data_IF_103943477686
#
_entry.id   IF_103943477686
#
_cell.length_a   1.000
_cell.length_b   1.000
_cell.length_c   1.000
_cell.angle_alpha   90.00
_cell.angle_beta   90.00
_cell.angle_gamma   90.00
#
_symmetry.space_group_name_H-M   'P 1'
#
loop_
_entity.id
_entity.type
_entity.pdbx_description
1 polymer ?
#
# COMPACT_ATOMS: atom_id res chain seq x y z
N UNK A 1 -23.67 -36.24 19.89
CA UNK A 1 -22.60 -35.70 19.98
C UNK A 1 -21.38 -35.36 18.79
N UNK A 2 -21.95 -34.52 17.99
CA UNK A 2 -21.39 -34.59 16.49
C UNK A 2 -20.37 -33.03 16.61
N UNK A 3 -19.28 -33.71 16.61
CA UNK A 3 -18.22 -33.02 16.13
C UNK A 3 -17.69 -32.42 15.20
N UNK A 4 -18.19 -31.22 14.40
CA UNK A 4 -18.22 -31.18 12.95
C UNK A 4 -16.58 -30.60 12.92
N UNK A 5 -15.83 -31.56 12.15
CA UNK A 5 -14.50 -31.72 12.11
C UNK A 5 -14.59 -30.07 11.43
N UNK A 6 -13.99 -28.68 11.61
CA UNK A 6 -13.77 -27.96 10.86
C UNK A 6 -12.69 -28.30 10.24
N UNK A 7 -12.86 -28.64 8.57
CA UNK A 7 -11.61 -28.62 7.67
C UNK A 7 -11.27 -26.96 7.44
N UNK A 8 -10.36 -27.13 8.17
CA UNK A 8 -9.37 -26.28 8.06
C UNK A 8 -8.53 -26.09 6.16
N UNK A 9 -9.50 -24.89 5.42
CA UNK A 9 -9.21 -24.58 4.28
C UNK A 9 -7.76 -24.22 4.44
N UNK A 10 -6.71 -24.90 3.70
CA UNK A 10 -5.49 -24.11 3.18
C UNK A 10 -5.55 -22.93 2.30
N UNK A 11 -5.83 -21.65 2.39
CA UNK A 11 -5.53 -20.59 1.66
C UNK A 11 -4.33 -21.01 1.16
N UNK A 12 -4.10 -21.71 -0.25
CA UNK A 12 -3.06 -21.67 -1.45
C UNK A 12 -2.81 -20.74 -1.79
N UNK A 13 -3.85 -19.88 -2.00
CA UNK A 13 -3.29 -18.25 -2.75
C UNK A 13 -2.77 -17.56 -1.83
N UNK A 14 -1.21 -17.51 -2.05
CA UNK A 14 -0.85 -16.39 -0.52
C UNK A 14 -1.38 -15.09 -0.77
N UNK A 15 -1.78 -14.35 0.18
CA UNK A 15 -1.69 -12.98 -0.52
C UNK A 15 -0.98 -12.45 -1.66
N UNK A 16 -1.35 -11.70 -2.51
CA UNK A 16 -0.48 -10.58 -3.37
C UNK A 16 0.60 -9.97 -2.83
N UNK A 17 1.91 -9.63 -2.86
CA UNK A 17 2.60 -9.22 -2.64
C UNK A 17 2.72 -7.82 -2.83
N UNK A 18 3.00 -6.75 -2.59
CA UNK A 18 2.77 -5.58 -3.37
C UNK A 18 3.42 -5.56 -4.78
N UNK A 19 2.87 -5.24 -5.67
CA UNK A 19 3.81 -4.81 -6.79
C UNK A 19 3.09 -3.96 -7.53
N UNK A 20 4.32 -2.99 -8.61
CA UNK A 20 3.57 -1.99 -9.28
C UNK A 20 2.52 -2.47 -10.71
N UNK A 21 2.62 -3.75 -10.57
CA UNK A 21 1.28 -4.77 -11.54
C UNK A 21 0.03 -4.63 -11.05
N UNK A 22 0.32 -5.00 -9.98
CA UNK A 22 -1.47 -5.16 -8.96
C UNK A 22 -1.68 -3.78 -8.19
N UNK A 23 -1.31 -2.93 -8.69
CA UNK A 23 -1.57 -1.41 -8.24
C UNK A 23 -3.00 -0.79 -9.19
N UNK A 24 -3.68 -0.78 -8.26
CA UNK A 24 -5.11 0.44 -9.61
C UNK A 24 -4.62 1.48 -9.69
N UNK A 25 -4.20 2.29 -11.42
CA UNK A 25 -3.43 3.18 -11.19
C UNK A 25 -4.45 3.98 -11.23
N UNK A 26 -5.83 4.34 -11.60
CA UNK A 26 -6.73 5.19 -11.34
C UNK A 26 -6.16 6.54 -12.34
N UNK A 27 -6.24 7.46 -11.70
CA UNK A 27 -6.09 8.77 -12.19
C UNK A 27 -4.13 9.33 -12.12
N UNK A 28 -3.82 7.78 -11.29
CA UNK A 28 -2.12 8.10 -10.74
C UNK A 28 -1.21 7.67 -11.99
N UNK A 29 -1.47 7.95 -13.58
CA UNK A 29 -0.79 7.43 -14.07
C UNK A 29 0.71 7.87 -14.46
N UNK A 30 0.87 9.46 -14.53
CA UNK A 30 1.97 9.81 -14.11
C UNK A 30 3.11 9.45 -13.28
N UNK A 31 2.59 9.25 -12.24
CA UNK A 31 3.06 8.59 -10.66
C UNK A 31 3.50 7.31 -11.12
N UNK A 32 3.03 6.62 -11.57
CA UNK A 32 3.57 5.33 -11.94
C UNK A 32 4.53 4.98 -12.70
N UNK A 33 4.76 5.93 -13.94
CA UNK A 33 5.99 6.15 -14.75
C UNK A 33 7.01 6.61 -14.42
N UNK A 34 6.95 7.87 -13.28
CA UNK A 34 8.15 8.24 -12.41
C UNK A 34 7.96 6.94 -11.23
N UNK A 35 7.78 6.08 -10.70
CA UNK A 35 8.09 5.01 -9.80
C UNK A 35 8.77 3.92 -10.44
N UNK A 36 8.67 3.14 -12.02
CA UNK A 36 9.43 2.55 -12.69
C UNK A 36 10.29 3.58 -13.26
N UNK A 37 10.73 4.61 -13.38
CA UNK A 37 11.68 5.26 -13.80
C UNK A 37 13.03 5.11 -12.19
N UNK A 38 12.55 5.24 -11.42
CA UNK A 38 13.52 5.21 -10.04
C UNK A 38 13.91 4.05 -9.97
N UNK A 39 13.45 2.83 -10.73
CA UNK A 39 14.08 1.45 -10.65
C UNK A 39 15.08 1.50 -11.75
N UNK A 40 15.16 2.37 -12.42
CA UNK A 40 16.61 2.46 -13.34
C UNK A 40 18.03 2.81 -12.93
N UNK A 41 18.82 2.55 -12.44
CA UNK A 41 20.28 2.82 -11.83
C UNK A 41 20.77 4.62 -12.46
N UNK A 42 20.11 4.89 -13.76
CA UNK A 42 20.60 5.89 -13.90
C UNK A 42 19.77 7.10 -12.93
N UNK A 43 18.85 7.16 -12.07
CA UNK A 43 17.81 7.90 -11.59
C UNK A 43 18.56 7.93 -10.33
N UNK A 44 18.25 9.72 -10.58
CA UNK A 44 18.68 10.16 -9.08
C UNK A 44 17.86 11.33 -8.83
N UNK A 45 16.57 10.83 -8.90
CA UNK A 45 15.14 11.67 -7.84
C UNK A 45 15.08 11.22 -7.03
N UNK A 46 14.12 12.11 -6.05
CA UNK A 46 13.93 12.16 -4.94
C UNK A 46 12.22 12.67 -5.32
N UNK A 47 11.29 11.47 -4.76
CA UNK A 47 10.04 11.90 -4.69
C UNK A 47 9.66 11.79 -3.81
N UNK A 48 8.34 12.55 -3.22
CA UNK A 48 7.37 12.38 -1.86
C UNK A 48 6.31 12.18 -2.33
N UNK A 49 5.09 11.10 -2.11
CA UNK A 49 3.83 10.57 -2.13
C UNK A 49 3.36 10.93 -0.78
N UNK A 50 2.04 12.00 -0.96
CA UNK A 50 1.58 11.65 -0.18
C UNK A 50 -0.15 11.88 -0.08
N UNK A 51 -1.00 11.56 1.05
CA UNK A 51 -2.39 11.45 0.90
C UNK A 51 -2.87 10.54 1.82
N UNK A 52 -4.37 10.10 1.91
CA UNK A 52 -4.82 10.00 2.89
C UNK A 52 -4.81 8.03 3.34
N UNK A 53 -5.10 8.05 4.37
CA UNK A 53 -4.85 6.97 4.73
C UNK A 53 -5.76 5.68 3.49
N UNK A 54 -5.05 4.33 3.42
CA UNK A 54 -5.41 3.92 2.40
C UNK A 54 -5.70 3.93 1.00
N UNK A 55 -5.40 5.19 0.69
CA UNK A 55 -5.15 5.70 -0.89
C UNK A 55 -3.80 4.92 -1.52
N UNK A 56 -2.87 3.77 -1.00
CA UNK A 56 -2.06 2.95 -1.49
C UNK A 56 -0.66 3.26 -1.37
N UNK A 57 -0.19 4.59 -0.53
CA UNK A 57 1.38 4.74 -0.25
C UNK A 57 1.86 3.66 -0.27
N UNK A 58 1.87 2.67 1.42
CA UNK A 58 2.92 1.74 1.71
C UNK A 58 2.72 0.55 0.47
N UNK A 59 1.79 -0.05 -0.13
CA UNK A 59 2.06 -0.60 -1.54
C UNK A 59 2.90 0.01 -2.56
N UNK A 60 2.69 1.61 -2.72
CA UNK A 60 3.50 1.74 -4.50
C UNK A 60 4.81 2.14 -3.45
N UNK A 61 5.33 2.25 -2.77
CA UNK A 61 6.64 2.32 -1.96
C UNK A 61 7.13 0.85 -1.96
N UNK A 62 6.54 0.00 -1.44
CA UNK A 62 7.18 -0.99 -0.63
C UNK A 62 7.47 -2.24 -2.82
N UNK A 63 6.53 -2.27 -3.72
CA UNK A 63 6.27 -2.39 -5.06
C UNK A 63 7.51 -2.03 -5.64
N UNK A 64 7.60 -0.25 -5.42
CA UNK A 64 8.81 0.02 -6.09
C UNK A 64 10.14 -0.36 -5.27
N UNK A 65 10.54 -0.58 -4.46
CA UNK A 65 11.55 -0.98 -3.49
C UNK A 65 12.06 -2.69 -4.53
N UNK A 66 10.81 -3.15 -4.36
CA UNK A 66 11.15 -4.36 -4.81
C UNK A 66 11.45 -4.80 -6.37
N UNK A 67 10.79 -3.89 -7.27
CA UNK A 67 10.81 -3.99 -8.74
C UNK A 67 12.14 -3.52 -8.56
N UNK A 68 12.90 -2.41 -7.69
CA UNK A 68 14.33 -1.75 -7.89
C UNK A 68 15.57 -2.53 -7.43
N UNK A 69 14.57 -3.49 -6.52
CA UNK A 69 16.29 -4.87 -5.92
C UNK A 69 16.78 -5.50 -7.18
N UNK A 70 16.66 -5.60 -8.08
CA UNK A 70 17.17 -6.34 -8.77
C UNK A 70 18.10 -5.56 -9.89
N UNK A 71 17.47 -4.17 -10.64
CA UNK A 71 18.12 -3.37 -11.14
C UNK A 71 19.63 -2.48 -10.50
N UNK A 72 18.91 -2.18 -9.35
CA UNK A 72 20.30 -1.09 -8.42
C UNK A 72 19.86 -1.91 -6.82
N UNK A 73 21.02 -1.41 -5.70
CA UNK A 73 20.70 -1.65 -4.48
C UNK A 73 19.40 -0.89 -3.98
N UNK A 74 18.24 -1.61 -3.16
CA UNK A 74 17.01 -0.91 -2.41
C UNK A 74 17.30 -1.10 -1.32
N UNK A 75 16.77 0.16 -0.51
CA UNK A 75 16.71 -0.28 0.96
C UNK A 75 15.36 0.49 1.30
N UNK A 76 14.39 -0.43 1.92
CA UNK A 76 12.95 -0.39 2.18
C UNK A 76 13.01 -0.17 4.09
N UNK A 77 12.57 1.06 4.52
CA UNK A 77 12.60 1.20 5.54
C UNK A 77 11.06 1.72 6.49
N UNK A 78 10.33 0.93 7.55
CA UNK A 78 9.43 2.44 7.83
C UNK A 78 10.11 3.34 8.87
N UNK A 79 9.21 4.92 8.27
CA UNK A 79 9.88 5.78 9.30
C UNK A 79 10.11 5.98 10.33
N UNK A 80 9.41 4.94 11.43
CA UNK A 80 9.49 4.76 12.95
C UNK A 80 11.19 3.79 12.78
N UNK A 81 11.60 3.11 12.22
CA UNK A 81 12.15 2.16 12.05
C UNK A 81 14.06 3.07 11.52
N UNK A 82 14.00 3.97 11.03
CA UNK A 82 14.96 4.79 10.41
C UNK A 82 15.76 5.54 11.87
N UNK A 83 16.96 5.12 11.67
CA UNK A 83 18.00 5.68 13.09
C UNK A 83 18.88 7.16 12.35
N UNK A 84 19.71 7.22 13.29
CA UNK A 84 20.84 8.51 12.92
C UNK A 84 21.51 8.03 11.41
N UNK A 85 22.14 6.77 11.34
CA UNK A 85 23.56 6.38 10.91
C UNK A 85 22.56 5.06 9.34
N UNK A 86 22.68 5.56 8.89
CA UNK A 86 21.91 4.93 7.43
C UNK A 86 23.50 4.34 6.57
N UNK A 87 23.56 3.28 6.69
CA UNK A 87 25.00 2.97 5.79
C UNK A 87 24.21 2.40 3.92
N UNK A 88 24.63 4.34 3.78
CA UNK A 88 24.01 3.42 1.67
C UNK A 88 25.31 3.39 1.04
N UNK A 89 24.75 2.38 0.22
CA UNK A 89 25.82 2.15 -0.88
C UNK A 89 25.80 3.01 -1.66
N UNK A 90 26.62 3.65 -2.52
CA UNK A 90 26.55 4.32 -4.17
C UNK A 90 25.47 3.54 -5.10
N UNK A 91 24.32 4.86 -5.40
CA UNK A 91 23.37 3.83 -6.70
C UNK A 91 21.99 3.73 -5.84
N UNK A 92 22.16 3.26 -4.38
CA UNK A 92 20.87 3.04 -3.46
C UNK A 92 19.63 3.84 -4.27
N UNK A 93 18.33 2.87 -3.75
CA UNK A 93 17.24 3.46 -3.69
C UNK A 93 17.12 3.43 -2.33
N UNK A 94 16.79 4.85 -1.87
CA UNK A 94 16.65 4.83 -0.44
C UNK A 94 15.16 4.97 -0.08
N UNK A 95 14.22 3.96 0.11
CA UNK A 95 12.53 3.90 0.83
C UNK A 95 12.18 4.07 1.81
N UNK A 96 11.69 5.12 2.11
CA UNK A 96 10.72 5.63 4.04
C UNK A 96 9.60 5.63 3.64
N UNK A 97 8.56 4.33 4.25
CA UNK A 97 7.20 4.88 4.20
C UNK A 97 7.17 5.19 5.80
N UNK A 98 6.23 6.39 5.50
CA UNK A 98 4.98 6.78 6.63
C UNK A 98 6.50 7.77 7.71
N UNK A 99 7.38 9.26 6.35
CA UNK A 99 7.95 10.10 7.14
C UNK A 99 7.80 10.62 8.46
N UNK A 100 6.25 10.60 8.54
CA UNK A 100 5.71 11.64 9.57
C UNK A 100 6.03 10.53 11.08
N UNK A 101 6.04 9.31 11.13
CA UNK A 101 6.50 8.54 12.27
C UNK A 101 8.37 8.01 12.46
N UNK A 102 9.31 9.69 11.70
CA UNK A 102 10.36 9.27 11.92
C UNK A 102 10.56 10.14 13.51
N UNK A 103 11.48 9.32 14.30
CA UNK A 103 11.98 9.74 15.67
C UNK A 103 12.84 10.96 15.19
N UNK A 104 13.70 11.36 16.34
CA UNK A 104 14.51 12.41 16.19
C UNK A 104 15.93 12.18 15.66
N UNK A 105 16.30 10.75 15.44
CA UNK A 105 17.44 10.21 15.00
C UNK A 105 16.90 10.08 13.42
N UNK A 106 15.74 9.61 13.24
CA UNK A 106 15.62 9.34 12.29
C UNK A 106 15.32 10.18 11.24
N UNK A 107 15.23 11.85 11.94
CA UNK A 107 15.40 13.24 10.70
C UNK A 107 16.35 13.39 10.26
N UNK A 108 17.49 13.45 11.54
CA UNK A 108 18.93 13.37 11.10
C UNK A 108 19.39 12.35 10.21
N UNK A 109 19.38 11.04 10.33
CA UNK A 109 19.74 10.07 9.35
C UNK A 109 19.08 10.46 7.82
N UNK A 110 17.91 10.61 7.85
CA UNK A 110 17.08 11.45 6.80
C UNK A 110 17.91 12.43 6.06
N UNK A 111 18.42 13.56 6.83
CA UNK A 111 18.36 14.75 6.28
C UNK A 111 20.14 14.48 5.83
N UNK A 112 20.62 13.85 6.55
CA UNK A 112 22.21 13.39 5.94
C UNK A 112 22.02 12.42 4.67
N UNK A 113 21.04 11.63 4.31
CA UNK A 113 20.92 11.01 3.66
C UNK A 113 20.45 11.96 2.31
N UNK A 114 19.76 12.85 2.38
CA UNK A 114 19.74 13.66 1.29
C UNK A 114 21.01 14.38 0.30
N UNK A 115 21.68 14.86 2.29
CA UNK A 115 22.85 15.93 2.05
C UNK A 115 24.03 14.90 0.95
N UNK A 116 23.73 13.38 1.38
CA UNK A 116 24.59 12.47 0.47
C UNK A 116 24.59 12.05 -0.84
N UNK A 117 22.94 12.09 -1.40
CA UNK A 117 22.38 11.61 -2.57
C UNK A 117 22.89 12.22 -3.54
N UNK A 118 23.58 13.52 -4.08
CA UNK A 118 24.27 13.93 -4.75
C UNK A 118 25.98 13.24 -5.62
N UNK A 119 26.04 13.14 -3.77
CA UNK A 119 27.72 12.62 -3.77
C UNK A 119 27.71 11.01 -4.17
N UNK A 120 26.56 10.16 -3.65
CA UNK A 120 26.21 9.16 -3.60
C UNK A 120 25.71 8.47 -4.75
N UNK A 121 24.94 9.64 -5.70
CA UNK A 121 24.43 8.64 -6.62
C UNK A 121 22.72 7.85 -6.43
N UNK A 122 22.11 8.56 -4.62
CA UNK A 122 20.71 8.18 -4.45
C UNK A 122 20.24 8.43 -4.99
N UNK A 123 18.86 7.59 -5.61
CA UNK A 123 17.53 7.96 -5.13
C UNK A 123 16.85 8.22 -3.92
N UNK A 124 15.74 8.60 -4.15
CA UNK A 124 14.83 8.48 -2.78
C UNK A 124 13.22 8.41 -2.85
N UNK A 125 12.72 7.69 -2.16
CA UNK A 125 11.17 7.64 -2.52
C UNK A 125 10.72 7.76 -0.92
N UNK A 126 9.81 8.55 -0.69
CA UNK A 126 9.33 8.73 0.63
C UNK A 126 7.60 8.72 0.73
N UNK A 127 7.23 8.41 1.59
CA UNK A 127 6.10 8.50 1.72
C UNK A 127 5.40 9.20 2.96
N UNK A 128 4.16 10.04 3.05
CA UNK A 128 3.23 10.52 4.50
C UNK A 128 1.96 10.58 3.96
N UNK A 129 1.30 11.17 5.27
CA UNK A 129 0.17 11.15 5.38
C UNK A 129 -0.40 13.14 5.11
N UNK A 130 0.58 13.98 4.90
CA UNK A 130 0.39 15.35 4.53
C UNK A 130 1.08 16.19 3.37
N UNK A 131 1.01 16.97 3.30
CA UNK A 131 1.89 17.54 1.87
C UNK A 131 2.90 17.73 2.86
N UNK A 132 4.51 18.07 2.41
CA UNK A 132 5.63 18.78 3.31
C UNK A 132 5.35 19.76 4.28
N UNK A 133 4.40 20.80 3.71
CA UNK A 133 4.33 21.60 4.74
C UNK A 133 3.44 21.52 5.76
N UNK A 134 3.03 20.68 6.09
CA UNK A 134 2.17 20.40 7.44
C UNK A 134 2.60 19.15 8.17
N UNK A 135 3.87 18.62 7.72
CA UNK A 135 4.15 17.69 8.30
C UNK A 135 5.43 18.06 9.79
N UNK A 136 5.17 17.58 10.84
CA UNK A 136 5.74 17.67 12.19
C UNK A 136 6.91 16.84 12.36
N UNK A 137 7.56 17.44 11.19
CA UNK A 137 9.02 17.64 10.65
C UNK A 137 10.04 18.36 11.23
N UNK A 138 11.27 18.41 11.40
CA UNK A 138 12.35 19.85 11.56
C UNK A 138 12.49 20.32 10.50
N UNK A 139 12.09 21.47 10.32
CA UNK A 139 12.11 22.62 9.16
C UNK A 139 13.19 22.46 8.07
N UNK A 140 14.14 22.40 8.35
CA UNK A 140 15.36 21.87 7.43
C UNK A 140 15.39 20.46 6.67
N UNK A 141 14.98 19.72 7.60
CA UNK A 141 14.05 18.68 6.52
C UNK A 141 12.73 18.67 6.03
N UNK A 142 11.55 19.19 6.76
CA UNK A 142 10.75 19.33 5.68
C UNK A 142 10.74 20.35 4.58
N UNK A 143 11.67 21.26 4.22
CA UNK A 143 12.45 22.24 3.44
C UNK A 143 13.01 20.95 2.41
N UNK A 144 13.29 20.27 2.48
CA UNK A 144 14.36 19.27 2.03
C UNK A 144 12.63 18.37 0.90
N UNK A 145 12.52 18.01 1.62
CA UNK A 145 11.04 17.19 1.20
C UNK A 145 10.41 17.83 0.09
N UNK A 146 10.27 19.36 0.66
CA UNK A 146 9.48 19.83 -0.45
C UNK A 146 9.97 20.70 -1.89
N UNK A 147 11.32 19.90 -1.81
CA UNK A 147 11.92 20.45 -2.73
C UNK A 147 12.57 18.82 -3.99
N UNK A 148 11.60 17.88 -3.19
CA UNK A 148 11.22 16.66 -4.60
C UNK A 148 10.29 16.59 -4.93
N UNK A 149 10.04 15.57 -6.44
CA UNK A 149 9.06 16.34 -7.27
C UNK A 149 7.79 15.34 -5.96
N UNK A 150 7.04 16.24 -6.10
CA UNK A 150 5.71 15.93 -5.19
C UNK A 150 4.37 15.34 -5.89
N UNK A 151 3.76 14.36 -5.20
CA UNK A 151 2.61 13.59 -5.74
C UNK A 151 1.71 13.75 -4.82
N UNK A 152 0.48 13.84 -5.05
CA UNK A 152 -0.47 13.27 -4.02
C UNK A 152 -1.13 12.16 -4.74
N UNK A 153 -1.38 10.77 -3.88
CA UNK A 153 -2.62 9.82 -4.74
C UNK A 153 -3.41 10.21 -4.71
N UNK A 154 -4.22 9.88 -6.08
CA UNK A 154 -5.72 10.54 -6.39
C UNK A 154 -6.01 8.74 -5.68
N UNK A 155 -7.12 9.28 -4.96
CA UNK A 155 -8.25 7.87 -4.40
C UNK A 155 -8.86 7.26 -5.63
N UNK A 156 -8.90 6.08 -5.47
CA UNK A 156 -10.13 5.47 -6.92
C UNK A 156 -11.73 6.13 -5.90
N UNK A 157 -12.66 6.48 -7.61
CA UNK A 157 -13.87 6.60 -7.70
C UNK A 157 -14.56 4.95 -7.48
N UNK A 158 -15.28 5.10 -6.71
CA UNK A 158 -16.15 3.91 -6.87
C UNK A 158 -16.66 2.90 -7.47
N UNK A 159 -16.51 3.93 -8.80
CA UNK A 159 -16.76 2.93 -10.15
C UNK A 159 -15.21 2.51 -10.78
N UNK A 160 -14.18 2.87 -10.42
CA UNK A 160 -12.87 2.45 -10.68
C UNK A 160 -12.69 1.32 -9.13
N UNK A 161 -12.98 0.75 -7.87
CA UNK A 161 -13.39 0.26 -6.83
C UNK A 161 -13.81 -1.05 -7.20
N UNK A 162 -15.20 -0.81 -8.04
CA UNK A 162 -16.09 -1.14 -8.20
C UNK A 162 -15.34 -2.54 -9.37
N UNK A 163 -14.64 -2.03 -10.13
CA UNK A 163 -13.77 -3.03 -11.23
C UNK A 163 -12.73 -3.67 -10.82
N UNK A 164 -12.16 -3.10 -9.70
CA UNK A 164 -10.87 -3.59 -8.84
C UNK A 164 -11.61 -4.76 -8.51
N UNK A 165 -12.54 -4.87 -7.32
CA UNK A 165 -13.26 -6.09 -6.83
C UNK A 165 -13.82 -6.97 -7.55
N UNK A 166 -14.40 -6.59 -8.71
CA UNK A 166 -14.92 -7.52 -9.77
C UNK A 166 -13.91 -8.28 -10.61
N UNK A 167 -12.62 -7.79 -10.75
CA UNK A 167 -11.42 -8.16 -11.24
C UNK A 167 -11.04 -9.60 -10.29
N UNK A 168 -10.43 -8.73 -9.21
CA UNK A 168 -10.09 -9.48 -8.13
C UNK A 168 -10.75 -11.10 -8.09
N UNK A 169 -12.52 -10.91 -7.71
CA UNK A 169 -13.10 -11.85 -7.71
C UNK A 169 -13.20 -12.80 -9.15
N UNK A 170 -12.89 -12.42 -10.28
CA UNK A 170 -12.37 -13.32 -10.84
C UNK A 170 -11.38 -13.88 -11.37
N UNK A 171 -10.57 -13.10 -10.64
CA UNK A 171 -8.91 -13.89 -10.81
C UNK A 171 -9.08 -15.53 -9.36
N UNK A 172 -9.93 -15.12 -8.75
CA UNK A 172 -10.38 -16.07 -8.11
C UNK A 172 -11.23 -17.18 -8.10
N UNK A 173 -11.67 -16.67 -9.32
CA UNK A 173 -12.96 -17.91 -9.53
C UNK A 173 -14.16 -18.03 -8.59
N UNK A 174 -14.49 -16.96 -8.26
CA UNK A 174 -15.58 -16.20 -7.37
C UNK A 174 -16.95 -16.18 -8.80
N UNK A 175 -17.96 -17.16 -8.60
CA UNK A 175 -19.05 -16.40 -9.45
C UNK A 175 -20.09 -15.49 -8.25
N UNK A 176 -19.50 -14.15 -8.23
CA UNK A 176 -20.34 -13.05 -7.41
C UNK A 176 -21.73 -12.22 -8.40
N UNK A 177 -22.29 -12.56 -7.87
CA UNK A 177 -23.56 -11.44 -7.77
C UNK A 177 -22.68 -9.92 -7.65
N UNK A 178 -23.27 -9.06 -9.15
CA UNK A 178 -23.38 -7.77 -8.92
C UNK A 178 -23.77 -6.66 -7.42
N UNK A 179 -24.89 -7.35 -6.86
CA UNK A 179 -25.19 -6.79 -5.25
C UNK A 179 -24.37 -6.84 -4.83
N UNK A 180 -23.58 -7.80 -4.58
CA UNK A 180 -22.29 -7.54 -3.43
C UNK A 180 -21.05 -6.79 -3.76
N UNK A 181 -20.98 -6.20 -4.66
CA UNK A 181 -20.34 -5.17 -5.38
C UNK A 181 -20.85 -3.96 -4.50
N UNK A 182 -21.96 -3.82 -5.17
CA UNK A 182 -22.58 -2.27 -4.37
C UNK A 182 -22.71 -2.20 -3.06
N UNK A 183 -22.92 -3.44 -2.47
CA UNK A 183 -23.04 -3.45 -0.90
C UNK A 183 -21.98 -3.12 0.05
N UNK A 184 -21.06 -3.60 -0.72
CA UNK A 184 -19.67 -3.56 0.39
C UNK A 184 -19.74 -2.12 -0.18
N UNK A 185 -20.01 -1.33 -1.51
CA UNK A 185 -19.14 -0.65 -1.54
C UNK A 185 -19.84 0.68 -1.07
N UNK A 186 -21.29 0.78 -0.61
CA UNK A 186 -22.09 1.06 0.45
C UNK A 186 -22.07 1.09 1.84
N UNK A 187 -21.50 0.04 2.14
CA UNK A 187 -21.41 -0.32 3.96
C UNK A 187 -20.29 -0.66 3.97
N UNK A 188 -18.95 -0.99 3.15
CA UNK A 188 -18.02 -0.94 3.76
C UNK A 188 -16.90 0.14 4.11
N UNK A 189 -15.57 -0.19 4.42
CA UNK A 189 -15.15 0.83 4.92
C UNK A 189 -14.30 1.53 3.46
N UNK A 190 -14.42 2.45 2.98
CA UNK A 190 -13.76 2.93 2.17
C UNK A 190 -12.71 2.66 1.44
N UNK A 191 -12.14 2.16 1.97
CA UNK A 191 -10.29 2.19 1.28
C UNK A 191 -10.38 0.48 0.95
N UNK A 192 -9.76 0.54 -0.62
CA UNK A 192 -9.71 -0.66 -1.14
C UNK A 192 -8.97 -2.13 -0.65
N UNK A 193 -8.41 -1.69 0.23
CA UNK A 193 -7.69 -2.93 1.07
C UNK A 193 -8.65 -3.18 1.59
N UNK A 194 -9.42 -2.71 2.94
CA UNK A 194 -10.21 -3.58 3.09
C UNK A 194 -11.58 -3.75 2.89
N UNK A 195 -11.71 -3.55 1.55
CA UNK A 195 -12.31 -4.19 0.32
C UNK A 195 -12.48 -5.37 -0.24
N UNK A 196 -11.07 -5.39 -0.22
CA UNK A 196 -10.37 -6.82 -0.96
C UNK A 196 -10.43 -7.79 0.48
N UNK A 197 -9.82 -7.36 2.17
CA UNK A 197 -10.29 -8.18 2.60
C UNK A 197 -11.43 -8.81 3.22
N UNK A 198 -12.55 -7.83 3.35
CA UNK A 198 -14.00 -8.45 3.23
C UNK A 198 -14.37 -8.98 2.27
N UNK A 199 -14.08 -8.94 0.80
CA UNK A 199 -14.03 -10.11 -0.14
C UNK A 199 -13.07 -11.51 -0.15
N UNK A 200 -12.13 -11.17 0.14
CA UNK A 200 -11.26 -12.75 0.63
C UNK A 200 -12.40 -13.45 1.72
N UNK A 201 -12.50 -12.73 2.75
CA UNK A 201 -13.14 -13.27 4.14
C UNK A 201 -14.60 -14.08 3.64
N UNK A 202 -15.68 -13.48 2.33
CA UNK A 202 -16.67 -14.12 1.61
C UNK A 202 -16.25 -15.39 0.66
N UNK A 203 -14.88 -15.35 0.16
CA UNK A 203 -14.88 -15.75 -0.76
C UNK A 203 -14.29 -17.63 0.01
N UNK A 204 -13.52 -17.41 1.43
CA UNK A 204 -13.02 -18.30 2.26
C UNK A 204 -14.46 -19.15 3.06
N UNK A 205 -14.99 -18.09 3.41
CA UNK A 205 -16.54 -18.94 3.86
C UNK A 205 -17.34 -19.68 2.89
N UNK A 206 -17.36 -18.92 1.51
CA UNK A 206 -18.53 -19.78 0.79
C UNK A 206 -17.79 -21.06 0.29
N UNK A 207 -16.05 -20.91 0.62
CA UNK A 207 -15.82 -22.22 0.03
C UNK A 207 -15.99 -23.18 1.69
N UNK A 208 -16.08 -23.03 2.64
CA UNK A 208 -15.93 -23.58 4.24
C UNK A 208 -17.27 -23.73 3.89
N UNK A 209 -18.21 -23.19 4.34
CA UNK A 209 -19.80 -23.45 4.28
C UNK A 209 -20.47 -24.33 3.25
N UNK A 210 -19.92 -24.43 1.70
CA UNK A 210 -19.87 -25.07 0.44
C UNK A 210 -21.41 -24.35 -0.23
N UNK A 211 -21.66 -22.85 0.25
CA UNK A 211 -22.82 -21.60 -0.06
C UNK A 211 -21.83 -20.96 -1.33
N UNK A 212 -22.33 -20.78 -2.56
CA UNK A 212 -22.06 -19.79 -3.29
C UNK A 212 -21.85 -18.36 -2.46
N UNK A 213 -21.24 -17.25 -2.93
CA UNK A 213 -20.32 -16.18 -2.45
C UNK A 213 -21.87 -15.00 -2.67
N UNK A 214 -22.80 -14.97 -1.91
CA UNK A 214 -23.86 -14.27 -1.93
C UNK A 214 -23.96 -12.87 -1.14
N UNK A 215 -24.92 -12.21 -1.69
CA UNK A 215 -25.45 -10.73 -0.57
C UNK A 215 -25.40 -11.54 1.04
N UNK A 216 -26.70 -12.56 1.08
CA UNK A 216 -26.80 -12.90 2.24
C UNK A 216 -25.38 -12.93 3.39
N UNK A 217 -24.55 -14.07 2.49
CA UNK A 217 -23.93 -14.62 3.32
C UNK A 217 -22.42 -13.44 3.32
N UNK A 218 -22.67 -12.52 2.89
CA UNK A 218 -21.64 -11.51 3.19
C UNK A 218 -22.69 -10.60 4.13
N UNK A 219 -23.75 -10.22 4.14
CA UNK A 219 -24.24 -9.62 5.65
C UNK A 219 -23.75 -10.24 6.92
N UNK A 220 -23.90 -11.77 6.63
CA UNK A 220 -23.63 -12.72 7.91
C UNK A 220 -22.42 -12.36 8.56
N UNK A 221 -21.43 -12.27 7.33
CA UNK A 221 -20.20 -11.95 7.80
C UNK A 221 -19.93 -10.55 8.34
N UNK A 222 -20.83 -9.79 7.86
CA UNK A 222 -20.10 -8.31 8.45
C UNK A 222 -20.99 -7.98 9.59
N UNK A 223 -22.01 -8.66 10.03
CA UNK A 223 -22.28 -8.32 11.16
C UNK A 223 -21.51 -8.79 12.04
N UNK A 224 -21.29 -10.41 11.84
CA UNK A 224 -20.23 -10.81 13.02
C UNK A 224 -18.90 -10.29 13.19
N UNK A 225 -17.95 -9.33 12.36
CA UNK A 225 -17.74 -8.51 12.33
C UNK A 225 -17.41 -6.97 13.10
N UNK A 226 -18.77 -6.90 13.30
CA UNK A 226 -19.54 -5.75 13.93
C UNK A 226 -19.65 -6.00 15.58
N UNK A 227 -20.26 -7.03 15.89
CA UNK A 227 -20.05 -7.42 17.64
C UNK A 227 -18.85 -7.98 17.79
N UNK A 228 -17.66 -8.25 16.87
CA UNK A 228 -16.04 -8.53 17.44
C UNK A 228 -15.55 -7.06 18.02
N UNK A 229 -15.63 -6.15 17.10
CA UNK A 229 -15.42 -4.61 17.68
C UNK A 229 -15.80 -4.03 18.39
N UNK A 230 -16.75 -4.73 19.74
CA UNK A 230 -17.44 -3.99 20.74
C UNK A 230 -16.88 -4.38 22.34
N UNK A 231 -16.66 -5.13 21.91
CA UNK A 231 -15.44 -6.02 22.98
C UNK A 231 -14.37 -5.62 23.81
#
# INVERSE_FOLDING_TARGET
>A
MNTQQRQMLLDLKPEQLPTLGNFVVGANAELMTRLRDLCDTRSFEALYLWGPEGCGKSHLVAATAEAASGPRPSLFLPGAEVGADLTLAPGTLLVIDNVQALGAEGQVGLFRAFNAARFLGLALLLSGNEPPLRLDLREDLRTRIGQTLIYEIQSLSDDEKAAALRRHAIERGMLMDAGVVHYLLRHGRRDLPSLMAVLNNLDRASLEQKRPPTLPLLRELMQTSFDLDKE
#
